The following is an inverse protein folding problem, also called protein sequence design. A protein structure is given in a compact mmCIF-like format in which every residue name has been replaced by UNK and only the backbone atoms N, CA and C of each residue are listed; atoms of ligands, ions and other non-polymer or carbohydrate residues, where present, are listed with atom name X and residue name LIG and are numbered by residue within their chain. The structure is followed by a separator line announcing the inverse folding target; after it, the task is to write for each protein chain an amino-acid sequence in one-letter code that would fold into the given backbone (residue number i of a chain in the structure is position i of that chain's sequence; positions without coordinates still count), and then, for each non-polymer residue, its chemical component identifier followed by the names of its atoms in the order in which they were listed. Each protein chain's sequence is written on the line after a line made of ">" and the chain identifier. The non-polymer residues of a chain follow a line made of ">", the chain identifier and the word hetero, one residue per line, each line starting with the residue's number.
data_IF_720853748377
#
_entry.id   IF_720853748377
#
_cell.length_a   1.000
_cell.length_b   1.000
_cell.length_c   1.000
_cell.angle_alpha   90.00
_cell.angle_beta   90.00
_cell.angle_gamma   90.00
#
_symmetry.space_group_name_H-M   'P 1'
#
loop_
_entity.id
_entity.type
_entity.pdbx_description
1 polymer ?
#
# COMPACT_ATOMS: atom_id res chain seq x y z
N UNK A 1 20.27 -18.38 -4.65
CA UNK A 1 19.54 -18.22 -4.49
C UNK A 1 19.07 -16.81 -4.96
N UNK A 2 18.07 -16.63 -5.71
CA UNK A 2 17.56 -15.38 -6.77
C UNK A 2 16.83 -14.56 -5.87
N UNK A 3 16.37 -13.60 -5.93
CA UNK A 3 15.53 -12.27 -5.67
C UNK A 3 14.80 -11.90 -7.08
N UNK A 4 13.70 -11.94 -7.06
CA UNK A 4 12.97 -10.84 -8.03
C UNK A 4 12.36 -9.53 -7.56
N UNK A 5 12.94 -8.53 -8.10
CA UNK A 5 12.42 -7.06 -7.86
C UNK A 5 11.31 -6.81 -9.16
N UNK A 6 10.61 -6.74 -8.22
CA UNK A 6 9.11 -6.65 -9.02
C UNK A 6 8.56 -5.04 -8.63
N UNK A 7 8.52 -3.98 -9.87
CA UNK A 7 8.26 -3.17 -9.79
C UNK A 7 6.93 -2.51 -10.81
N UNK A 8 5.72 -2.29 -10.56
CA UNK A 8 4.47 -2.27 -11.43
C UNK A 8 4.80 -0.57 -11.00
N UNK A 9 4.65 0.20 -12.75
CA UNK A 9 5.02 1.22 -13.23
C UNK A 9 3.77 1.76 -13.72
N UNK A 10 3.38 3.10 -13.47
CA UNK A 10 1.80 3.85 -14.24
C UNK A 10 2.06 5.42 -14.01
N UNK A 11 2.75 6.14 -14.98
CA UNK A 11 2.82 7.18 -14.97
C UNK A 11 3.83 7.71 -14.21
N UNK A 12 4.85 7.57 -14.23
CA UNK A 12 6.16 7.72 -13.20
C UNK A 12 7.28 7.38 -14.03
N UNK A 13 8.07 8.23 -13.36
CA UNK A 13 9.81 8.31 -13.94
C UNK A 13 10.41 7.41 -13.20
N UNK A 14 10.87 6.30 -13.33
CA UNK A 14 11.42 5.35 -12.34
C UNK A 14 13.02 4.98 -12.52
N UNK A 15 13.59 5.54 -13.38
CA UNK A 15 14.91 5.96 -13.47
C UNK A 15 16.12 6.24 -12.54
N UNK A 16 15.81 7.04 -11.88
CA UNK A 16 16.59 6.99 -10.18
C UNK A 16 16.27 5.92 -9.35
N UNK A 17 15.20 5.39 -9.62
CA UNK A 17 14.59 4.04 -8.60
C UNK A 17 15.69 2.21 -9.45
N UNK A 18 15.26 2.65 -10.42
CA UNK A 18 15.98 1.74 -11.19
C UNK A 18 17.77 1.79 -11.53
N UNK A 19 18.58 3.06 -11.29
CA UNK A 19 20.02 3.22 -11.27
C UNK A 19 20.47 3.11 -9.85
N UNK A 20 19.85 3.10 -9.02
CA UNK A 20 20.00 2.62 -7.63
C UNK A 20 19.96 1.31 -6.91
N UNK A 21 18.85 0.21 -7.48
CA UNK A 21 18.73 -1.18 -7.74
C UNK A 21 20.24 -1.35 -8.39
N UNK A 22 20.36 -1.31 -9.56
CA UNK A 22 21.24 -1.67 -10.46
C UNK A 22 22.50 -1.58 -9.75
N UNK A 23 23.23 -0.17 -9.34
CA UNK A 23 24.32 -0.52 -8.75
C UNK A 23 24.38 -0.79 -7.47
N UNK A 24 23.60 -1.07 -6.78
CA UNK A 24 23.52 -2.29 -5.41
C UNK A 24 23.86 -3.51 -5.96
N UNK A 25 23.39 -3.94 -6.60
CA UNK A 25 23.28 -5.37 -7.36
C UNK A 25 24.33 -5.46 -8.36
N UNK A 26 24.88 -4.88 -9.01
CA UNK A 26 26.27 -5.13 -9.68
C UNK A 26 27.26 -4.74 -8.88
N UNK A 27 27.29 -3.76 -8.14
CA UNK A 27 28.72 -3.18 -7.04
C UNK A 27 28.68 -4.64 -6.19
N UNK A 28 28.20 -5.16 -5.76
CA UNK A 28 27.98 -6.17 -4.86
C UNK A 28 27.85 -7.80 -5.13
N UNK A 29 27.46 -8.01 -6.52
CA UNK A 29 27.28 -9.02 -7.33
C UNK A 29 26.55 -10.07 -6.94
N UNK A 30 24.76 -9.06 -6.29
CA UNK A 30 23.67 -10.08 -5.78
C UNK A 30 23.27 -11.03 -6.73
N UNK A 31 22.74 -11.98 -6.17
CA UNK A 31 22.16 -12.52 -7.12
C UNK A 31 20.42 -12.80 -6.97
N UNK A 32 20.10 -11.36 -7.92
CA UNK A 32 18.88 -10.34 -7.63
C UNK A 32 18.51 -9.60 -9.50
N UNK A 33 17.35 -10.14 -10.24
CA UNK A 33 16.83 -9.19 -10.99
C UNK A 33 15.76 -8.28 -11.19
N UNK A 34 15.69 -7.08 -11.99
CA UNK A 34 14.97 -6.25 -12.09
C UNK A 34 13.51 -6.73 -12.88
N UNK A 35 12.44 -6.37 -12.69
CA UNK A 35 11.15 -6.88 -13.12
C UNK A 35 10.27 -5.79 -13.32
N UNK A 36 10.33 -5.02 -14.53
CA UNK A 36 8.80 -4.08 -14.82
C UNK A 36 8.00 -4.59 -15.52
N UNK A 37 6.87 -4.03 -14.94
CA UNK A 37 5.25 -4.15 -15.53
C UNK A 37 5.10 -3.05 -15.71
N UNK A 38 4.66 -2.52 -16.87
CA UNK A 38 3.91 -1.09 -17.20
C UNK A 38 2.61 -1.27 -17.79
N UNK A 39 1.50 -0.34 -16.26
CA UNK A 39 -0.23 -0.87 -16.50
C UNK A 39 -0.47 0.39 -17.11
N UNK A 40 -0.40 0.29 -18.57
CA UNK A 40 -0.88 1.46 -19.39
C UNK A 40 -0.55 2.42 -18.95
N UNK A 41 0.69 3.12 -19.08
CA UNK A 41 1.32 4.25 -18.75
C UNK A 41 1.25 5.25 -20.11
N UNK A 42 1.03 6.49 -20.40
CA UNK A 42 1.00 7.46 -21.24
C UNK A 42 2.34 7.24 -21.96
N UNK A 43 2.43 7.41 -23.42
CA UNK A 43 3.73 7.14 -24.35
C UNK A 43 4.78 8.12 -23.84
N UNK A 44 4.72 9.25 -23.07
CA UNK A 44 5.35 10.32 -22.93
C UNK A 44 6.20 9.67 -21.85
N UNK A 45 5.76 8.98 -20.36
CA UNK A 45 6.50 8.05 -19.82
C UNK A 45 7.52 6.81 -20.31
N UNK A 46 6.59 5.80 -21.51
CA UNK A 46 7.92 4.87 -22.19
C UNK A 46 9.08 5.89 -22.63
N UNK A 47 9.27 6.98 -22.98
CA UNK A 47 10.23 7.61 -23.70
C UNK A 47 11.34 7.94 -22.63
N UNK A 48 10.39 8.66 -21.30
CA UNK A 48 11.31 8.96 -20.42
C UNK A 48 11.97 7.70 -19.33
N UNK A 49 10.93 6.59 -19.67
CA UNK A 49 11.24 5.21 -18.91
C UNK A 49 12.39 4.32 -19.56
N UNK A 50 12.46 4.86 -20.96
CA UNK A 50 13.34 4.00 -22.11
C UNK A 50 14.44 3.74 -21.57
N UNK A 51 15.42 4.52 -20.78
CA UNK A 51 16.97 4.15 -20.10
C UNK A 51 16.70 3.21 -19.28
N UNK A 52 15.95 2.88 -18.18
CA UNK A 52 15.33 1.99 -17.00
C UNK A 52 15.09 0.94 -17.89
N UNK A 53 14.01 0.61 -18.89
CA UNK A 53 13.66 -0.13 -19.49
C UNK A 53 14.44 -1.33 -20.05
N UNK A 54 15.65 -0.81 -20.69
CA UNK A 54 16.73 -1.39 -21.69
C UNK A 54 17.42 -1.64 -20.41
N UNK A 55 17.50 -1.16 -19.36
CA UNK A 55 18.84 -1.94 -18.08
C UNK A 55 18.32 -2.97 -16.99
N UNK A 56 16.58 -3.35 -17.09
CA UNK A 56 16.72 -4.00 -16.47
C UNK A 56 16.25 -5.60 -17.30
N UNK A 57 16.42 -6.72 -16.31
CA UNK A 57 15.99 -7.66 -16.84
C UNK A 57 14.78 -8.17 -17.62
N UNK A 58 13.48 -8.30 -17.40
CA UNK A 58 12.59 -7.96 -18.24
C UNK A 58 11.92 -6.49 -17.36
N UNK A 59 11.43 -6.43 -18.83
CA UNK A 59 9.93 -5.05 -19.57
C UNK A 59 9.08 -5.83 -20.48
N UNK A 60 7.74 -5.20 -19.46
CA UNK A 60 6.22 -5.41 -20.44
C UNK A 60 5.57 -4.24 -19.93
N UNK A 61 4.99 -3.73 -21.30
CA UNK A 61 4.30 -2.80 -21.34
C UNK A 61 2.22 -3.42 -21.15
N UNK A 62 1.57 -3.23 -20.75
CA UNK A 62 0.29 -3.27 -20.66
C UNK A 62 -0.53 -2.43 -22.30
N UNK A 63 -1.62 -2.98 -22.29
CA UNK A 63 -2.42 -2.10 -23.17
C UNK A 63 -3.32 -1.11 -22.33
N UNK A 64 -3.95 -1.45 -21.73
CA UNK A 64 -4.66 -1.75 -20.59
C UNK A 64 -4.37 -1.63 -19.29
N UNK A 65 -4.86 -0.64 -18.65
CA UNK A 65 -4.44 -0.76 -16.87
C UNK A 65 -5.55 -1.46 -16.06
N UNK A 66 -4.81 -3.23 -15.60
CA UNK A 66 -5.42 -3.62 -15.05
C UNK A 66 -5.69 -3.49 -13.51
N UNK A 67 -4.70 -2.65 -13.07
CA UNK A 67 -4.46 -1.95 -11.45
C UNK A 67 -3.48 -2.89 -10.73
N UNK A 68 -4.03 -2.01 -9.31
CA UNK A 68 -2.88 -2.85 -8.34
C UNK A 68 -2.45 -4.01 -7.97
N UNK A 69 -3.76 -4.85 -7.60
CA UNK A 69 -3.27 -6.09 -7.36
C UNK A 69 -2.90 -7.30 -8.31
N UNK A 70 -3.91 -6.96 -9.77
CA UNK A 70 -4.00 -7.54 -10.55
C UNK A 70 -2.29 -7.66 -11.39
N UNK A 71 -1.50 -6.38 -11.83
CA UNK A 71 -0.21 -5.96 -11.88
C UNK A 71 0.82 -6.73 -10.63
N UNK A 72 0.08 -6.95 -9.71
CA UNK A 72 1.55 -7.76 -9.11
C UNK A 72 1.29 -8.76 -8.69
N UNK A 73 -0.25 -9.32 -9.35
CA UNK A 73 -0.09 -10.68 -9.10
C UNK A 73 0.49 -11.50 -10.46
N UNK A 74 0.35 -10.17 -11.73
CA UNK A 74 1.08 -10.86 -12.94
C UNK A 74 2.51 -11.09 -12.98
N UNK A 75 3.25 -10.61 -12.44
CA UNK A 75 4.74 -11.14 -11.74
C UNK A 75 5.06 -12.22 -11.54
N UNK A 76 4.45 -13.04 -10.84
CA UNK A 76 4.40 -14.23 -10.50
C UNK A 76 4.71 -14.93 -12.16
N UNK A 77 4.32 -14.68 -13.00
CA UNK A 77 4.29 -15.49 -14.41
C UNK A 77 5.45 -14.87 -15.20
N UNK A 78 7.00 -14.16 -14.32
CA UNK A 78 7.73 -13.89 -14.99
C UNK A 78 8.63 -13.44 -14.10
N UNK A 79 8.64 -13.29 -12.57
CA UNK A 79 9.96 -13.66 -11.96
C UNK A 79 10.48 -14.88 -11.80
N UNK A 80 11.73 -14.97 -11.84
CA UNK A 80 12.32 -16.51 -11.76
C UNK A 80 12.82 -16.45 -10.12
N UNK A 81 13.16 -15.82 -9.37
CA UNK A 81 13.24 -15.77 -7.78
C UNK A 81 12.82 -16.55 -7.11
N UNK A 82 13.51 -16.98 -6.18
CA UNK A 82 12.39 -17.78 -5.21
C UNK A 82 11.81 -17.04 -4.13
N UNK A 83 12.29 -15.96 -3.95
CA UNK A 83 12.08 -14.87 -2.98
C UNK A 83 11.32 -13.46 -4.21
N UNK A 84 9.91 -12.63 -4.18
CA UNK A 84 9.46 -11.77 -5.02
C UNK A 84 9.52 -10.70 -3.88
N UNK A 85 10.16 -9.44 -3.84
CA UNK A 85 10.17 -8.12 -3.48
C UNK A 85 9.63 -7.37 -4.50
N UNK A 86 8.13 -6.51 -3.79
CA UNK A 86 7.26 -5.71 -4.47
C UNK A 86 8.03 -4.31 -3.85
N UNK A 87 8.37 -3.21 -4.77
CA UNK A 87 8.63 -2.15 -4.41
C UNK A 87 7.77 -0.72 -5.61
N UNK A 88 6.93 0.07 -4.73
CA UNK A 88 6.15 1.22 -5.59
C UNK A 88 7.24 1.84 -6.16
N UNK A 89 6.60 2.14 -7.23
CA UNK A 89 7.65 3.21 -8.25
C UNK A 89 8.37 4.43 -8.21
N UNK A 90 7.27 5.05 -6.77
CA UNK A 90 7.45 6.21 -6.44
C UNK A 90 8.47 6.36 -4.90
N UNK A 91 8.78 4.82 -5.02
CA UNK A 91 9.93 4.71 -3.45
C UNK A 91 11.10 5.39 -4.04
N UNK A 92 11.72 5.53 -2.74
CA UNK A 92 13.50 6.21 -3.24
C UNK A 92 14.13 5.31 -2.15
N UNK A 93 15.54 4.48 -2.92
CA UNK A 93 16.08 3.95 -1.88
C UNK A 93 17.27 5.21 -1.01
N UNK A 94 17.22 4.71 -0.32
CA UNK A 94 18.08 5.61 1.03
C UNK A 94 18.91 4.59 1.98
N UNK A 95 18.92 3.78 1.26
CA UNK A 95 20.05 2.21 2.44
C UNK A 95 20.92 2.36 0.75
N UNK A 96 22.38 2.25 1.29
CA UNK A 96 23.45 1.04 0.20
C UNK A 96 23.36 0.00 0.14
N UNK A 97 22.78 -0.58 1.11
CA UNK A 97 22.85 -1.76 1.50
C UNK A 97 21.32 -2.89 1.50
N UNK A 98 20.48 -1.76 0.56
CA UNK A 98 19.38 -1.81 0.71
C UNK A 98 18.44 -3.42 -0.05
N UNK A 99 18.95 -3.56 -0.63
CA UNK A 99 19.03 -5.02 -1.25
C UNK A 99 19.71 -6.30 -0.43
N UNK A 100 21.08 -6.36 -0.15
CA UNK A 100 21.83 -6.62 0.86
C UNK A 100 21.40 -7.31 2.08
N UNK A 101 21.25 -6.50 2.24
CA UNK A 101 20.07 -6.13 3.67
C UNK A 101 18.74 -7.88 4.07
N UNK A 102 18.08 -7.31 2.43
CA UNK A 102 17.00 -8.34 2.59
C UNK A 102 17.26 -10.11 2.07
N UNK A 103 18.88 -9.99 1.76
CA UNK A 103 19.31 -11.35 0.58
C UNK A 103 19.73 -11.85 2.09
N UNK A 104 20.75 -11.46 3.12
CA UNK A 104 21.45 -11.76 4.41
C UNK A 104 20.28 -11.99 5.45
N UNK A 105 19.30 -11.31 5.01
CA UNK A 105 17.99 -11.91 6.35
C UNK A 105 17.47 -12.88 5.69
N UNK A 106 17.07 -12.95 4.51
CA UNK A 106 16.19 -14.47 4.05
C UNK A 106 17.59 -15.53 4.19
N UNK A 107 18.95 -15.73 3.81
CA UNK A 107 19.88 -16.68 4.08
C UNK A 107 20.28 -17.23 5.65
N UNK A 108 19.87 -16.16 6.58
CA UNK A 108 20.02 -16.45 7.74
C UNK A 108 18.51 -17.27 8.67
N UNK A 109 17.34 -16.10 8.29
CA UNK A 109 15.98 -16.87 8.82
C UNK A 109 15.08 -17.24 8.12
N UNK A 110 15.15 -17.12 6.63
CA UNK A 110 14.17 -17.97 5.89
C UNK A 110 13.41 -17.53 5.92
N UNK A 111 12.32 -15.99 6.15
CA UNK A 111 11.05 -15.60 6.36
C UNK A 111 10.41 -15.84 5.37
N UNK A 112 9.19 -16.31 5.85
CA UNK A 112 7.79 -16.34 4.51
C UNK A 112 7.54 -14.72 4.14
N UNK A 113 7.66 -13.29 4.50
CA UNK A 113 7.14 -12.68 4.54
C UNK A 113 8.14 -11.68 5.34
N UNK A 114 8.48 -10.47 4.89
CA UNK A 114 9.13 -9.57 5.10
C UNK A 114 8.63 -8.00 4.63
N UNK A 115 8.78 -7.17 6.01
CA UNK A 115 8.28 -5.55 4.92
C UNK A 115 9.58 -4.55 5.72
N UNK A 116 10.21 -4.01 4.90
CA UNK A 116 11.38 -2.86 5.70
C UNK A 116 10.53 -1.83 5.81
N UNK A 117 9.36 -1.76 5.52
CA UNK A 117 9.05 0.00 5.77
C UNK A 117 8.99 1.14 4.62
N UNK A 118 8.49 1.81 5.49
CA UNK A 118 8.10 3.32 4.58
C UNK A 118 8.37 4.89 5.37
N UNK A 119 9.52 5.52 5.33
CA UNK A 119 10.11 7.11 5.70
C UNK A 119 9.19 8.28 4.94
N UNK A 120 8.36 9.36 5.32
CA UNK A 120 8.59 10.39 4.70
C UNK A 120 9.43 11.68 5.36
N UNK A 121 9.04 12.28 4.91
CA UNK A 121 9.98 13.84 4.99
C UNK A 121 9.17 14.66 6.61
N UNK A 122 10.15 14.50 7.54
CA UNK A 122 9.68 14.80 9.24
C UNK A 122 9.21 16.51 9.02
N UNK A 123 9.68 17.33 7.68
CA UNK A 123 9.48 18.68 7.70
C UNK A 123 8.24 18.65 7.02
N UNK A 124 7.62 19.79 8.53
CA UNK A 124 5.90 20.19 8.24
C UNK A 124 5.41 20.91 6.83
N UNK A 125 4.98 20.40 5.65
CA UNK A 125 4.71 20.95 4.61
C UNK A 125 3.73 22.31 5.04
N UNK A 126 3.21 22.69 3.57
CA UNK A 126 2.07 23.58 3.60
C UNK A 126 1.27 23.11 4.02
N UNK A 127 -0.04 24.41 4.61
CA UNK A 127 -1.23 23.76 5.01
C UNK A 127 -2.42 22.65 4.13
N UNK A 128 -1.79 22.82 2.60
CA UNK A 128 -2.52 22.67 1.84
C UNK A 128 -2.01 21.01 1.32
N UNK A 129 -1.45 20.31 2.49
CA UNK A 129 -0.42 19.00 2.34
C UNK A 129 -0.62 18.38 3.96
N UNK A 130 -0.79 19.47 5.07
CA UNK A 130 -0.90 18.53 6.46
C UNK A 130 -1.21 17.70 6.56
N UNK A 131 -3.06 17.41 6.18
CA UNK A 131 -3.78 16.64 6.44
C UNK A 131 -2.97 15.50 6.23
N UNK A 132 -2.57 14.97 5.13
CA UNK A 132 -1.69 13.68 4.55
C UNK A 132 -0.78 13.44 5.07
N UNK A 133 -0.02 14.32 5.69
CA UNK A 133 1.14 14.46 6.62
C UNK A 133 0.88 13.73 7.69
N UNK A 134 0.03 14.18 8.31
CA UNK A 134 -0.37 14.72 9.59
C UNK A 134 -0.70 12.99 10.18
N UNK A 135 -1.20 11.97 9.19
CA UNK A 135 -1.76 11.29 8.45
C UNK A 135 -0.70 10.09 8.02
N UNK A 136 0.02 10.30 7.16
CA UNK A 136 1.31 9.37 6.99
C UNK A 136 2.04 9.30 8.36
N UNK A 137 2.75 10.59 9.00
CA UNK A 137 3.74 10.47 10.11
C UNK A 137 2.86 9.37 11.01
N UNK A 138 1.73 9.80 11.78
CA UNK A 138 1.42 9.38 13.15
C UNK A 138 0.07 8.06 12.88
N UNK A 139 -0.08 7.60 12.01
CA UNK A 139 -0.76 6.53 11.74
C UNK A 139 -0.30 5.37 10.74
N UNK A 140 0.41 5.57 9.34
CA UNK A 140 0.74 5.07 8.43
C UNK A 140 2.37 5.07 8.64
N UNK A 141 3.35 5.87 8.49
CA UNK A 141 5.24 5.52 8.76
C UNK A 141 5.43 5.58 9.93
N UNK A 142 5.21 3.99 10.92
CA UNK A 142 5.05 3.78 12.22
C UNK A 142 6.67 3.32 12.10
N UNK A 143 7.39 3.64 13.04
CA UNK A 143 8.81 2.81 13.88
C UNK A 143 8.79 1.59 13.91
N UNK A 144 9.83 0.68 13.37
CA UNK A 144 9.74 -0.85 13.73
C UNK A 144 8.97 -1.41 14.73
N UNK A 145 9.54 -0.58 16.36
CA UNK A 145 8.69 -1.01 17.23
C UNK A 145 7.36 -0.78 17.08
N UNK A 146 6.79 -0.37 17.13
CA UNK A 146 5.08 0.31 17.03
C UNK A 146 4.92 -1.12 15.51
N UNK A 147 4.96 -1.19 14.57
CA UNK A 147 5.23 -1.84 13.58
C UNK A 147 5.17 -3.71 13.95
N UNK A 148 6.43 -3.83 14.64
CA UNK A 148 6.43 -4.96 15.54
C UNK A 148 5.53 -5.70 16.39
N UNK A 149 4.84 -4.68 16.82
CA UNK A 149 3.85 -4.68 17.99
C UNK A 149 2.07 -4.95 17.60
N UNK A 150 1.89 -5.00 16.02
CA UNK A 150 0.84 -5.06 15.27
C UNK A 150 1.33 -5.17 13.58
N UNK A 151 1.95 -6.30 13.48
CA UNK A 151 2.77 -6.35 12.17
C UNK A 151 1.59 -6.62 11.11
N UNK A 152 0.76 -6.99 11.54
CA UNK A 152 -0.29 -7.54 10.11
C UNK A 152 -1.30 -6.16 9.69
N UNK A 153 -1.37 -5.26 10.62
CA UNK A 153 -2.02 -3.91 10.86
C UNK A 153 -0.63 -2.78 10.12
N UNK A 154 0.70 -3.09 10.31
CA UNK A 154 1.11 -2.12 10.13
C UNK A 154 2.47 -2.80 8.78
N UNK A 155 1.93 -3.38 8.37
CA UNK A 155 2.23 -3.69 6.33
C UNK A 155 1.67 -2.78 5.81
N UNK A 156 2.27 -2.62 4.62
CA UNK A 156 2.08 -2.14 3.24
C UNK A 156 2.86 -2.69 2.49
N UNK A 157 2.12 -3.20 1.02
CA UNK A 157 2.82 -3.71 -0.11
C UNK A 157 3.59 -2.84 -0.71
N UNK A 158 4.76 -1.38 -0.23
CA UNK A 158 4.86 -0.74 -0.86
C UNK A 158 6.99 -1.01 -0.89
N UNK A 159 7.06 -1.76 0.27
CA UNK A 159 8.40 -2.21 0.16
C UNK A 159 8.41 -3.55 1.11
N UNK A 160 7.74 -4.72 0.47
CA UNK A 160 7.95 -5.90 0.85
C UNK A 160 8.85 -7.14 0.29
N UNK A 161 9.09 -8.19 0.66
CA UNK A 161 9.61 -9.18 0.07
C UNK A 161 9.09 -10.49 0.70
N UNK A 162 8.37 -11.72 -0.32
CA UNK A 162 8.02 -12.51 0.08
C UNK A 162 8.27 -13.84 -0.49
N UNK A 163 8.17 -15.08 0.34
CA UNK A 163 8.61 -16.15 -0.56
C UNK A 163 7.47 -16.71 -1.51
N UNK A 164 8.20 -17.37 -3.06
CA UNK A 164 7.45 -16.86 -4.76
C UNK A 164 6.14 -18.29 -3.82
N UNK A 165 6.55 -19.38 -3.63
CA UNK A 165 5.66 -20.31 -3.18
C UNK A 165 4.54 -19.54 -2.20
N UNK A 166 4.38 -19.32 -1.07
CA UNK A 166 3.51 -18.29 -0.56
C UNK A 166 2.66 -17.35 -1.31
N UNK A 167 3.37 -16.17 -2.16
CA UNK A 167 2.46 -15.90 -3.07
C UNK A 167 1.70 -16.35 -4.12
N UNK A 168 2.29 -17.91 -4.66
CA UNK A 168 1.45 -18.72 -5.21
C UNK A 168 0.13 -18.74 -4.78
N UNK A 169 0.08 -19.02 -3.47
CA UNK A 169 -1.59 -19.22 -2.81
C UNK A 169 -1.89 -18.55 -2.26
N UNK A 170 -1.65 -16.84 -1.69
CA UNK A 170 -2.04 -15.80 -1.34
C UNK A 170 -1.82 -14.48 -2.40
N UNK A 171 -2.73 -14.83 -2.94
CA UNK A 171 -2.60 -13.63 -4.27
C UNK A 171 -3.38 -12.00 -3.79
N UNK A 172 -3.18 -11.09 -4.18
CA UNK A 172 -4.11 -9.72 -3.93
C UNK A 172 -5.39 -10.25 -4.70
N UNK A 173 -6.19 -9.15 -4.04
CA UNK A 173 -7.95 -9.56 -4.82
C UNK A 173 -7.87 -8.51 -5.29
N UNK A 174 -8.07 -9.55 -6.88
CA UNK A 174 -8.56 -8.57 -8.02
C UNK A 174 -9.63 -7.66 -8.50
N UNK A 175 -10.68 -8.10 -7.34
CA UNK A 175 -12.40 -7.42 -7.17
C UNK A 175 -11.80 -5.93 -6.44
N UNK A 176 -11.13 -5.94 -5.66
CA UNK A 176 -10.66 -4.37 -4.63
C UNK A 176 -9.91 -3.69 -5.91
N UNK A 177 -11.02 -3.13 -7.31
CA UNK A 177 -10.60 -1.65 -7.94
C UNK A 177 -10.35 -0.53 -7.09
N UNK A 178 -10.94 -0.11 -6.37
CA UNK A 178 -10.93 1.20 -5.73
C UNK A 178 -9.95 1.02 -4.77
N UNK A 179 -9.63 2.54 -4.35
CA UNK A 179 -8.10 2.73 -3.71
C UNK A 179 -8.28 1.79 -2.23
N UNK A 180 -7.68 1.39 -1.63
CA UNK A 180 -7.18 1.33 -0.24
C UNK A 180 -8.01 0.21 0.42
N UNK A 181 -7.45 -0.48 1.82
CA UNK A 181 -7.41 -1.81 2.06
C UNK A 181 -7.48 -3.25 1.28
N UNK A 182 -6.64 -3.10 0.16
CA UNK A 182 -6.14 -4.47 -0.53
C UNK A 182 -4.61 -4.79 0.41
N UNK A 183 -3.64 -4.02 0.42
CA UNK A 183 -3.14 -4.12 1.50
C UNK A 183 -3.05 -5.10 2.82
N UNK A 184 -3.88 -4.52 3.24
CA UNK A 184 -4.77 -5.17 4.66
C UNK A 184 -5.20 -6.30 4.21
N UNK A 185 -6.11 -6.70 3.91
CA UNK A 185 -6.95 -7.67 3.29
C UNK A 185 -5.84 -8.79 2.93
N UNK A 186 -5.05 -8.40 2.02
CA UNK A 186 -3.96 -9.89 1.78
C UNK A 186 -3.03 -9.54 3.13
N UNK A 187 -2.94 -8.67 4.24
CA UNK A 187 -2.08 -9.16 5.54
C UNK A 187 -3.06 -9.79 6.74
N UNK A 188 -4.26 -9.98 5.77
CA UNK A 188 -5.56 -10.81 7.00
C UNK A 188 -5.35 -11.85 6.73
N UNK A 189 -5.09 -12.30 4.92
CA UNK A 189 -5.07 -13.61 4.73
C UNK A 189 -4.13 -14.69 5.00
N UNK A 190 -3.12 -13.61 5.14
CA UNK A 190 -1.35 -14.13 5.61
C UNK A 190 -1.66 -14.45 7.06
N UNK A 191 -2.45 -13.85 7.84
CA UNK A 191 -3.04 -13.69 8.77
C UNK A 191 -3.50 -15.14 9.61
N UNK A 192 -4.68 -15.41 8.34
CA UNK A 192 -5.56 -16.69 8.55
C UNK A 192 -4.64 -17.80 8.59
N UNK A 193 -3.99 -17.70 7.65
CA UNK A 193 -3.01 -19.27 7.09
C UNK A 193 -2.00 -19.37 8.56
N UNK A 194 -2.03 -18.05 9.40
CA UNK A 194 -0.54 -18.16 10.58
C UNK A 194 0.48 -17.95 9.19
N UNK A 195 0.92 -17.25 8.48
CA UNK A 195 2.07 -16.32 7.70
C UNK A 195 2.63 -15.38 8.83
N UNK A 196 4.18 -15.45 9.55
CA UNK A 196 4.36 -14.20 10.02
C UNK A 196 4.82 -13.17 8.86
N UNK A 197 4.55 -11.88 9.46
CA UNK A 197 5.40 -10.84 8.54
C UNK A 197 6.38 -10.52 9.28
N UNK A 198 7.49 -10.58 9.27
CA UNK A 198 9.13 -10.23 10.06
C UNK A 198 8.77 -8.76 9.28
N UNK A 199 8.94 -7.93 9.96
CA UNK A 199 8.94 -6.33 10.39
C UNK A 199 10.80 -6.31 9.93
N UNK A 200 11.14 -5.11 9.17
CA UNK A 200 13.19 -5.26 9.31
C UNK A 200 12.73 -3.53 9.53
N UNK A 201 13.94 -2.80 9.59
CA UNK A 201 13.91 -1.44 9.68
C UNK A 201 14.67 -1.40 8.48
N UNK A 202 14.79 -1.42 7.13
CA UNK A 202 15.31 -1.01 5.75
C UNK A 202 13.87 -0.66 4.94
N UNK A 203 13.81 0.74 5.32
CA UNK A 203 12.66 1.45 4.74
C UNK A 203 12.99 2.30 3.26
N UNK A 204 12.02 2.27 2.45
CA UNK A 204 12.22 3.22 1.43
C UNK A 204 11.80 4.83 1.78
N UNK A 205 12.32 5.70 1.38
CA UNK A 205 11.82 7.41 1.53
C UNK A 205 10.72 7.10 0.19
N UNK A 206 9.36 7.65 0.62
CA UNK A 206 8.05 8.37 -0.18
C UNK A 206 7.67 9.00 -0.09
N UNK A 207 7.88 10.78 -0.54
CA UNK A 207 7.44 11.65 -0.28
C UNK A 207 6.04 11.43 -0.87
N UNK A 208 5.08 11.63 -0.23
CA UNK A 208 3.37 11.59 -0.89
C UNK A 208 3.23 13.26 -1.06
N UNK A 209 3.59 14.18 -1.58
CA UNK A 209 2.92 15.34 -2.25
C UNK A 209 1.58 15.25 -2.41
N UNK A 210 0.72 14.90 -1.48
CA UNK A 210 -0.58 14.75 -2.23
C UNK A 210 -1.35 15.92 -1.32
N UNK A 211 -2.13 16.48 -1.94
CA UNK A 211 -3.16 17.50 -1.25
C UNK A 211 -4.13 16.98 -0.33
N UNK A 212 -4.45 17.93 0.57
CA UNK A 212 -6.00 17.78 1.35
C UNK A 212 -7.21 17.19 0.67
N UNK A 213 -7.52 17.69 -0.29
CA UNK A 213 -8.32 17.33 -0.83
C UNK A 213 -8.32 16.19 -1.63
N UNK A 214 -7.41 15.76 -2.26
CA UNK A 214 -6.98 14.48 -3.06
C UNK A 214 -6.77 13.58 -1.97
N UNK A 215 -6.33 13.51 -0.66
CA UNK A 215 -6.30 12.80 0.31
C UNK A 215 -7.83 12.54 0.75
N UNK A 216 -8.55 13.55 1.22
CA UNK A 216 -9.62 12.99 1.38
C UNK A 216 -10.77 12.38 0.68
N UNK A 217 -10.91 12.89 -0.44
CA UNK A 217 -11.31 11.82 -1.59
C UNK A 217 -10.63 10.23 -1.32
N UNK A 218 -9.38 9.88 -1.46
CA UNK A 218 -8.97 8.83 -1.37
C UNK A 218 -9.23 8.11 -0.07
N UNK A 219 -9.33 8.72 1.29
CA UNK A 219 -9.59 8.53 2.42
C UNK A 219 -11.34 7.89 2.24
N UNK A 220 -12.39 8.61 1.56
CA UNK A 220 -13.63 7.70 1.18
C UNK A 220 -13.51 6.99 0.28
N UNK A 221 -12.78 6.82 -0.93
CA UNK A 221 -12.62 5.50 -1.99
C UNK A 221 -12.22 4.05 -0.59
N UNK A 222 -11.31 4.42 0.31
CA UNK A 222 -10.70 3.58 1.14
C UNK A 222 -11.99 3.13 2.22
N UNK A 223 -12.51 3.61 2.64
CA UNK A 223 -14.02 3.47 3.49
C UNK A 223 -15.03 2.73 2.51
N UNK A 224 -15.33 3.02 1.07
CA UNK A 224 -16.50 2.49 0.48
C UNK A 224 -15.41 1.30 -0.27
N UNK A 225 -14.32 0.67 -0.62
CA UNK A 225 -13.80 -0.40 -0.36
C UNK A 225 -14.03 -1.52 0.78
N UNK A 226 -14.00 -0.87 1.92
CA UNK A 226 -14.00 -1.62 3.16
C UNK A 226 -15.41 -2.35 3.49
N UNK A 227 -16.47 -0.65 2.73
CA UNK A 227 -17.73 -1.16 2.37
C UNK A 227 -18.07 -2.69 1.95
N UNK A 228 -17.24 -2.69 0.84
CA UNK A 228 -17.09 -3.66 -0.44
C UNK A 228 -16.83 -5.14 0.70
N UNK A 229 -15.85 -4.93 1.34
CA UNK A 229 -15.35 -5.97 1.91
C UNK A 229 -16.40 -6.53 3.18
N UNK A 230 -17.04 -5.50 3.59
CA UNK A 230 -17.63 -5.90 4.96
C UNK A 230 -18.87 -6.69 4.66
N UNK A 231 -19.57 -6.46 3.22
CA UNK A 231 -20.56 -6.79 2.72
C UNK A 231 -20.29 -8.10 1.91
N UNK A 232 -19.02 -9.06 1.55
CA UNK A 232 -18.71 -9.80 1.18
C UNK A 232 -18.54 -10.80 2.38
N UNK A 233 -19.01 -11.99 2.64
CA UNK A 233 -19.18 -13.21 3.56
C UNK A 233 -17.80 -13.81 3.50
N UNK A 234 -17.23 -14.21 2.23
CA UNK A 234 -16.09 -14.49 2.22
C UNK A 234 -14.82 -13.70 2.90
N UNK A 235 -15.00 -12.40 2.99
CA UNK A 235 -13.98 -11.21 3.76
C UNK A 235 -14.22 -10.39 5.17
N UNK A 236 -15.43 -10.16 5.38
CA UNK A 236 -15.72 -9.31 6.31
C UNK A 236 -15.31 -9.89 7.67
N UNK A 237 -15.12 -11.46 7.81
CA UNK A 237 -14.28 -12.03 9.10
C UNK A 237 -12.98 -11.17 9.16
N UNK A 238 -12.11 -10.60 8.01
CA UNK A 238 -10.78 -10.06 8.53
C UNK A 238 -10.27 -8.92 8.88
N UNK A 239 -11.70 -8.36 8.20
CA UNK A 239 -11.97 -6.93 8.71
C UNK A 239 -12.73 -5.90 9.83
N UNK A 240 -13.43 -7.55 10.41
CA UNK A 240 -14.28 -7.15 11.43
C UNK A 240 -13.63 -6.26 12.62
N UNK A 241 -12.55 -6.57 13.13
CA UNK A 241 -11.45 -6.10 14.02
C UNK A 241 -10.68 -4.77 14.27
N UNK A 242 -11.32 -4.20 13.08
CA UNK A 242 -10.94 -2.94 12.94
C UNK A 242 -11.27 -1.98 13.09
N UNK A 243 -10.67 -0.57 13.68
CA UNK A 243 -11.70 0.44 14.51
C UNK A 243 -12.46 1.09 13.77
N UNK A 244 -12.43 1.14 12.78
CA UNK A 244 -13.28 1.55 11.59
C UNK A 244 -14.50 0.64 11.48
N UNK A 245 -14.54 -0.30 11.31
CA UNK A 245 -15.80 -1.12 11.65
C UNK A 245 -16.06 -1.83 12.51
N UNK A 246 -15.76 -1.83 13.80
CA UNK A 246 -16.27 -1.94 15.26
C UNK A 246 -16.85 -0.45 15.60
N UNK A 247 -16.65 0.57 15.07
CA UNK A 247 -17.11 2.18 15.27
C UNK A 247 -18.44 2.02 14.73
N UNK A 248 -18.61 1.23 13.46
CA UNK A 248 -19.39 0.73 12.23
C UNK A 248 -20.43 -0.14 12.80
N UNK A 249 -20.51 -0.96 13.70
CA UNK A 249 -20.78 -2.24 14.26
C UNK A 249 -21.35 -1.76 15.45
N UNK A 250 -20.74 -0.75 16.31
CA UNK A 250 -21.41 -0.30 17.34
C UNK A 250 -22.62 0.04 16.99
N UNK A 251 -22.26 1.47 15.91
CA UNK A 251 -23.47 2.07 15.28
C UNK A 251 -24.76 1.88 14.69
N UNK A 252 -24.57 0.31 14.16
CA UNK A 252 -25.86 -0.82 13.60
C UNK A 252 -26.33 -1.72 14.60
N UNK A 253 -25.54 -2.21 16.05
CA UNK A 253 -26.12 -2.70 17.19
C UNK A 253 -26.86 -1.91 17.62
N UNK A 254 -26.78 -0.65 18.10
CA UNK A 254 -27.46 0.47 18.58
C UNK A 254 -29.07 0.82 17.17
N UNK A 255 -29.24 0.48 16.32
CA UNK A 255 -29.77 0.80 15.25
C UNK A 255 -30.21 2.54 14.81
N UNK A 256 -29.02 2.98 15.06
CA UNK A 256 -28.72 4.13 15.08
C UNK A 256 -27.95 4.60 13.63
N UNK A 257 -28.03 3.91 12.39
CA UNK A 257 -26.97 3.99 11.37
C UNK A 257 -27.86 4.84 10.91
N UNK A 258 -29.31 4.88 11.09
CA UNK A 258 -30.48 5.55 9.85
C UNK A 258 -30.22 7.32 10.28
N UNK A 259 -30.32 7.56 11.52
CA UNK A 259 -30.73 8.46 11.89
C UNK A 259 -29.06 9.28 12.13
N UNK A 260 -27.68 8.62 12.04
CA UNK A 260 -26.29 8.92 11.71
C UNK A 260 -26.30 9.48 10.40
N UNK A 261 -26.69 8.73 9.38
CA UNK A 261 -26.80 8.97 8.00
C UNK A 261 -27.33 10.19 7.40
N UNK A 262 -28.66 10.52 8.31
CA UNK A 262 -29.24 11.76 8.31
C UNK A 262 -28.42 13.11 8.88
N UNK A 263 -28.32 12.77 9.76
CA UNK A 263 -27.00 13.70 10.20
C UNK A 263 -25.97 13.97 9.69
N UNK A 264 -25.02 12.82 9.65
CA UNK A 264 -24.27 13.39 8.62
C UNK A 264 -24.59 13.53 7.16
N UNK A 265 -25.66 13.37 6.73
CA UNK A 265 -26.15 13.93 5.25
C UNK A 265 -25.52 15.67 5.61
N UNK A 266 -26.26 15.94 6.54
CA UNK A 266 -26.10 17.65 6.83
C UNK A 266 -24.71 17.96 7.20
N UNK A 267 -23.53 17.28 7.84
CA UNK A 267 -22.52 17.49 8.67
C UNK A 267 -21.17 17.33 7.29
N UNK A 268 -21.96 16.79 6.89
CA UNK A 268 -20.80 16.33 5.28
C UNK A 268 -19.69 17.23 4.89
N UNK A 269 -20.43 18.50 4.36
CA UNK A 269 -19.98 19.39 3.93
C UNK A 269 -19.25 20.21 4.73
N UNK A 270 -19.88 20.39 6.20
CA UNK A 270 -18.70 21.33 6.92
C UNK A 270 -17.10 19.98 7.22
N UNK A 271 -17.50 18.94 7.34
CA UNK A 271 -16.45 17.98 7.83
C UNK A 271 -15.37 18.04 6.29
N UNK A 272 -15.90 18.42 4.96
CA UNK A 272 -15.03 18.01 4.13
C UNK A 272 -13.93 19.55 3.88
N UNK A 273 -15.58 20.67 4.00
CA UNK A 273 -14.09 22.08 4.04
C UNK A 273 -13.12 21.92 5.23
N UNK A 274 -13.89 21.33 6.23
CA UNK A 274 -12.25 21.26 7.77
C UNK A 274 -11.44 20.85 7.37
N UNK A 275 -11.90 19.47 6.85
CA UNK A 275 -9.95 18.57 6.18
C UNK A 275 -9.37 18.76 5.00
N UNK A 276 -10.28 19.82 4.61
CA UNK A 276 -9.14 20.75 2.92
C UNK A 276 -8.35 21.79 3.78
N UNK A 277 -8.38 22.29 5.07
CA UNK A 277 -8.28 23.23 5.63
C UNK A 277 -6.28 22.93 6.36
N UNK A 278 -6.49 21.71 5.99
CA UNK A 278 -5.09 20.94 6.71
C UNK A 278 -4.58 21.01 8.73
N UNK A 279 -5.73 21.50 9.15
CA UNK A 279 -5.33 21.70 10.79
C UNK A 279 -6.36 20.94 11.10
N UNK A 280 -7.42 20.20 10.68
CA UNK A 280 -8.27 18.99 10.95
C UNK A 280 -7.61 18.56 12.38
N UNK A 281 -8.05 17.87 13.12
CA UNK A 281 -8.09 16.55 13.69
C UNK A 281 -8.08 15.23 13.00
N UNK A 282 -7.33 14.30 13.20
CA UNK A 282 -7.22 13.45 12.21
C UNK A 282 -8.84 12.33 13.29
N UNK A 283 -9.47 13.23 14.34
CA UNK A 283 -10.73 12.02 14.48
C UNK A 283 -11.77 12.73 13.54
N UNK A 284 -11.58 13.74 13.20
CA UNK A 284 -12.72 14.41 11.78
C UNK A 284 -12.45 13.76 10.59
N UNK A 285 -10.79 13.07 10.48
CA UNK A 285 -11.23 12.09 9.30
C UNK A 285 -11.93 11.03 9.78
N UNK A 286 -11.69 10.28 10.96
CA UNK A 286 -12.26 8.88 10.96
C UNK A 286 -13.92 9.03 10.99
N UNK A 287 -14.26 10.42 12.02
CA UNK A 287 -15.51 10.57 11.52
C UNK A 287 -16.63 10.25 10.19
N UNK A 288 -15.55 11.43 9.52
CA UNK A 288 -15.87 11.54 8.15
C UNK A 288 -15.85 10.08 7.24
N UNK A 289 -14.49 9.11 7.49
CA UNK A 289 -14.58 7.82 6.62
C UNK A 289 -15.66 6.85 7.59
N UNK A 290 -16.59 6.92 8.85
CA UNK A 290 -17.54 6.23 9.30
C UNK A 290 -18.87 6.90 8.68
N UNK A 291 -19.15 8.10 8.65
CA UNK A 291 -19.74 8.06 7.54
C UNK A 291 -20.13 8.31 6.03
N UNK A 292 -18.94 8.10 5.91
CA UNK A 292 -18.87 6.98 4.25
C UNK A 292 -19.20 6.09 4.41
N UNK A 293 -18.62 5.25 5.41
CA UNK A 293 -18.85 3.56 5.49
C UNK A 293 -20.26 3.44 5.50
N UNK A 294 -20.78 4.10 6.33
CA UNK A 294 -22.64 3.85 7.21
C UNK A 294 -23.00 3.64 6.05
N UNK A 295 -22.72 5.25 5.49
CA UNK A 295 -23.70 5.36 4.07
C UNK A 295 -23.65 4.32 2.92
N UNK A 296 -22.41 3.60 2.50
CA UNK A 296 -22.20 2.92 1.57
C UNK A 296 -23.17 1.45 2.11
N UNK A 297 -23.13 0.89 3.59
CA UNK A 297 -23.66 -0.04 3.70
C UNK A 297 -24.88 -0.11 4.02
N UNK A 298 -25.63 0.81 3.77
CA UNK A 298 -27.20 1.27 3.63
C UNK A 298 -27.73 1.13 2.46
N UNK A 299 -26.87 0.77 1.68
CA UNK A 299 -27.08 0.81 0.25
C UNK A 299 -27.52 -0.38 -0.32
N UNK A 300 -28.52 -0.69 -0.64
CA UNK A 300 -28.68 -3.18 -1.04
C UNK A 300 -28.34 -2.29 -2.17
#
# INVERSE_FOLDING_TARGET
>A
MKLSICIPIHNFDVNVLISNLKEEIETRQLDAEILLIDDASKPEFLNINSPAIHSVDFFKSLEENIGRSAIRNLFLKYANGDYLMFLDCDGKIISKNFISDYLEYIQSQQPDVMYGGRTVSRTKPEKTYQLRWNYATKRENLNLKKRQQRPYLGFQTNNFVIKKEIFKKFRFDEKLKNYGYEDLLFAMELKAANIHIRHLENPIFNNDIESNIVFTSKAAEAAQSLACILKDPKTKDKVVDLRLSKAYQKLNNFYLDILFNLCFYIVEPFLKARLKTGKAHLRILDFYKLGILSREMSKA
#
